data_IF_892886841891
#
_entry.id   IF_892886841891
#
_cell.length_a   1.000
_cell.length_b   1.000
_cell.length_c   1.000
_cell.angle_alpha   90.00
_cell.angle_beta   90.00
_cell.angle_gamma   90.00
#
_symmetry.space_group_name_H-M   'P 1'
#
loop_
_entity.id
_entity.type
_entity.pdbx_description
1 polymer ?
#
# COMPACT_ATOMS: atom_id res chain seq x y z
N UNK A 1 -32.35 -44.34 27.36
CA UNK A 1 -31.91 -43.76 25.93
C UNK A 1 -31.16 -42.31 26.73
N UNK A 2 -29.58 -42.18 26.18
CA UNK A 2 -29.13 -41.13 25.63
C UNK A 2 -28.87 -41.21 24.36
N UNK A 3 -28.48 -40.32 23.38
CA UNK A 3 -28.03 -39.02 23.13
C UNK A 3 -28.55 -38.39 21.92
N UNK A 4 -28.72 -37.48 21.60
CA UNK A 4 -28.94 -36.40 20.31
C UNK A 4 -27.75 -35.79 20.67
N UNK A 5 -27.42 -35.34 21.49
CA UNK A 5 -26.16 -34.24 21.43
C UNK A 5 -25.10 -34.14 21.34
N UNK A 6 -24.46 -35.56 20.82
CA UNK A 6 -23.43 -36.01 20.66
C UNK A 6 -23.14 -35.83 18.86
N UNK A 7 -24.00 -36.30 18.47
CA UNK A 7 -24.24 -35.48 16.77
C UNK A 7 -24.36 -34.41 16.43
N UNK A 8 -25.15 -33.84 17.10
CA UNK A 8 -25.20 -32.01 16.67
C UNK A 8 -23.48 -31.51 16.76
N UNK A 9 -22.93 -31.46 18.05
CA UNK A 9 -21.77 -31.06 18.24
C UNK A 9 -20.52 -31.57 17.19
N UNK A 10 -20.69 -33.07 16.93
CA UNK A 10 -19.88 -33.06 15.57
C UNK A 10 -19.71 -32.96 14.44
N UNK A 11 -21.64 -32.15 14.25
CA UNK A 11 -21.51 -31.82 12.76
C UNK A 11 -21.37 -30.04 12.48
N UNK A 12 -21.20 -29.54 13.94
CA UNK A 12 -20.66 -28.41 14.40
C UNK A 12 -19.19 -28.45 14.37
N UNK A 13 -18.54 -28.99 14.42
CA UNK A 13 -17.34 -29.27 14.79
C UNK A 13 -16.48 -29.24 13.30
N UNK A 14 -17.13 -30.33 12.64
CA UNK A 14 -16.98 -30.67 11.11
C UNK A 14 -17.25 -29.25 10.34
N UNK A 15 -18.28 -28.40 10.43
CA UNK A 15 -18.45 -27.40 10.07
C UNK A 15 -17.23 -26.28 10.22
N UNK A 16 -17.41 -26.27 11.21
CA UNK A 16 -16.26 -25.14 11.56
C UNK A 16 -14.55 -25.75 11.22
N UNK A 17 -14.33 -27.03 11.21
CA UNK A 17 -13.35 -27.25 10.51
C UNK A 17 -12.99 -27.26 8.74
N UNK A 18 -13.81 -27.68 8.31
CA UNK A 18 -14.10 -27.05 6.94
C UNK A 18 -14.11 -25.02 6.78
N UNK A 19 -14.87 -24.54 7.32
CA UNK A 19 -14.44 -23.16 7.42
C UNK A 19 -12.84 -22.64 7.20
N UNK A 20 -12.56 -23.43 8.61
CA UNK A 20 -10.98 -23.04 8.87
C UNK A 20 -10.31 -23.46 7.47
N UNK A 21 -10.79 -24.88 6.88
CA UNK A 21 -9.67 -25.33 5.88
C UNK A 21 -10.21 -24.75 4.57
N UNK A 22 -11.39 -24.18 4.43
CA UNK A 22 -11.47 -23.42 3.27
C UNK A 22 -10.70 -21.72 3.39
N UNK A 23 -10.96 -21.18 4.36
CA UNK A 23 -10.09 -19.64 5.03
C UNK A 23 -8.30 -20.60 4.32
N UNK A 24 -7.74 -21.03 5.13
CA UNK A 24 -6.83 -21.48 4.76
C UNK A 24 -6.20 -21.87 3.49
N UNK A 25 -7.23 -22.90 2.49
CA UNK A 25 -7.13 -22.56 0.80
C UNK A 25 -7.22 -21.02 0.30
N UNK A 26 -8.38 -20.82 1.12
CA UNK A 26 -8.37 -19.48 0.16
C UNK A 26 -7.09 -18.41 0.35
N UNK A 27 -6.40 -18.73 1.28
CA UNK A 27 -4.97 -17.73 1.75
C UNK A 27 -3.91 -18.34 1.00
N UNK A 28 -3.71 -19.73 0.70
CA UNK A 28 -3.02 -20.56 -0.21
C UNK A 28 -3.06 -19.59 -1.72
N UNK A 29 -4.30 -19.67 -2.11
CA UNK A 29 -4.30 -19.51 -3.96
C UNK A 29 -4.29 -18.38 -3.71
N UNK A 30 -4.93 -17.25 -2.60
CA UNK A 30 -4.32 -15.35 -3.07
C UNK A 30 -3.08 -15.34 -2.41
N UNK A 31 -2.23 -15.98 -1.71
CA UNK A 31 -0.76 -15.70 -2.15
C UNK A 31 -0.16 -16.40 -2.76
N UNK A 32 -0.41 -17.50 -3.86
CA UNK A 32 0.04 -17.94 -4.56
C UNK A 32 -0.07 -17.23 -5.99
N UNK A 33 -1.44 -16.31 -6.20
CA UNK A 33 -1.73 -16.40 -7.20
C UNK A 33 -0.70 -14.52 -7.13
N UNK A 34 -0.45 -13.51 -8.55
CA UNK A 34 -0.26 -12.75 -8.59
C UNK A 34 -1.28 -11.71 -7.49
N UNK A 35 -1.04 -10.55 -6.68
CA UNK A 35 -2.14 -10.18 -6.54
C UNK A 35 -2.38 -9.03 -7.83
N UNK A 36 -4.06 -8.43 -7.88
CA UNK A 36 -4.47 -8.09 -8.83
C UNK A 36 -4.14 -6.71 -9.02
N UNK A 37 -3.52 -6.80 -10.23
CA UNK A 37 -2.69 -5.41 -10.35
C UNK A 37 -4.02 -4.69 -11.27
N UNK A 38 -3.33 -3.28 -11.72
CA UNK A 38 -3.81 -2.46 -12.71
C UNK A 38 -4.12 -2.88 -13.81
N UNK A 39 -5.33 -3.09 -15.07
CA UNK A 39 -6.44 -2.06 -14.57
C UNK A 39 -7.30 -2.84 -13.75
N UNK A 40 -7.37 -4.09 -14.11
CA UNK A 40 -9.02 -4.88 -13.80
C UNK A 40 -9.26 -4.73 -12.17
N UNK A 41 -8.37 -5.31 -11.03
CA UNK A 41 -8.59 -5.36 -9.99
C UNK A 41 -8.62 -4.16 -9.29
N UNK A 42 -8.09 -2.95 -9.69
CA UNK A 42 -7.93 -1.30 -9.30
C UNK A 42 -9.23 -0.46 -9.93
N UNK A 43 -9.84 -0.82 -11.16
CA UNK A 43 -11.35 -0.46 -11.12
C UNK A 43 -12.20 -0.90 -10.64
N UNK A 44 -12.53 -1.77 -10.01
CA UNK A 44 -13.21 -2.47 -9.16
C UNK A 44 -12.83 -1.81 -7.85
N UNK A 45 -12.46 -1.67 -7.32
CA UNK A 45 -12.05 -0.85 -6.59
C UNK A 45 -12.26 0.52 -6.27
N UNK A 46 -12.07 1.44 -7.09
CA UNK A 46 -12.64 2.53 -7.51
C UNK A 46 -14.00 2.53 -7.93
N UNK A 47 -14.46 1.66 -8.29
CA UNK A 47 -16.50 1.92 -8.41
C UNK A 47 -16.64 1.38 -6.74
N UNK A 48 -16.41 0.88 -5.87
CA UNK A 48 -16.27 0.60 -4.38
C UNK A 48 -16.20 2.24 -4.07
N UNK A 49 -14.81 2.64 -3.84
CA UNK A 49 -14.41 4.34 -3.32
C UNK A 49 -15.87 5.07 -3.90
N UNK A 50 -15.82 4.68 -5.15
CA UNK A 50 -17.11 5.94 -5.91
C UNK A 50 -18.17 5.80 -4.52
N UNK A 51 -18.70 4.53 -4.89
CA UNK A 51 -20.15 4.47 -4.47
C UNK A 51 -20.03 4.94 -2.54
N UNK A 52 -18.94 4.39 -1.87
CA UNK A 52 -18.82 4.94 -0.72
C UNK A 52 -18.39 7.06 -0.11
N UNK A 53 -17.42 7.14 -1.64
CA UNK A 53 -17.74 8.44 -1.79
C UNK A 53 -18.96 9.55 -1.72
N UNK A 54 -19.85 8.69 -3.13
CA UNK A 54 -21.37 9.47 -2.90
C UNK A 54 -22.10 9.61 -1.69
N UNK A 55 -22.14 7.83 -1.25
CA UNK A 55 -22.51 8.08 0.26
C UNK A 55 -21.89 8.61 1.25
N UNK A 56 -20.84 9.56 1.29
CA UNK A 56 -20.27 10.35 2.17
C UNK A 56 -19.59 9.85 2.77
N UNK A 57 -18.53 9.25 2.63
CA UNK A 57 -17.66 8.60 3.48
C UNK A 57 -16.41 9.80 3.13
N UNK A 58 -16.25 10.59 2.49
CA UNK A 58 -15.47 11.50 2.87
C UNK A 58 -15.70 12.33 3.92
N UNK A 59 -17.09 12.67 4.55
CA UNK A 59 -17.56 13.73 5.60
C UNK A 59 -17.33 12.57 6.82
N UNK A 60 -17.09 11.46 6.79
CA UNK A 60 -17.32 9.88 8.12
C UNK A 60 -15.80 10.05 8.16
N UNK A 61 -15.09 10.17 7.22
CA UNK A 61 -13.24 9.91 7.44
C UNK A 61 -12.65 11.63 7.51
N UNK A 62 -13.14 12.55 7.92
CA UNK A 62 -12.57 13.71 8.18
C UNK A 62 -12.92 13.61 10.37
N UNK A 63 -14.02 12.74 10.47
CA UNK A 63 -14.34 12.44 11.63
C UNK A 63 -13.30 11.77 12.69
N UNK A 64 -12.62 10.98 11.25
CA UNK A 64 -12.06 10.06 12.29
C UNK A 64 -10.17 9.97 11.93
N UNK A 65 -9.91 10.91 11.22
CA UNK A 65 -8.85 11.66 10.71
C UNK A 65 -8.47 13.24 10.59
N UNK A 66 -7.67 13.73 10.57
CA UNK A 66 -7.43 15.27 10.49
C UNK A 66 -7.82 15.64 8.65
N UNK A 67 -6.98 14.72 7.99
CA UNK A 67 -7.18 14.94 6.82
C UNK A 67 -7.84 13.41 5.80
N UNK A 68 -9.03 13.13 6.73
CA UNK A 68 -9.58 11.90 6.09
C UNK A 68 -10.13 12.26 4.90
N UNK A 69 -11.11 13.80 4.74
CA UNK A 69 -11.91 14.03 3.57
C UNK A 69 -11.12 14.24 2.27
N UNK A 70 -9.49 15.12 2.54
CA UNK A 70 -8.30 15.21 1.65
C UNK A 70 -8.47 13.95 1.13
N UNK A 71 -7.62 13.21 2.06
CA UNK A 71 -7.09 11.87 1.33
C UNK A 71 -8.23 10.87 0.47
N UNK A 72 -9.27 10.80 0.90
CA UNK A 72 -9.59 10.32 0.67
C UNK A 72 -10.71 10.41 -1.36
N UNK A 73 -10.92 11.58 -1.54
CA UNK A 73 -11.04 12.41 -2.51
C UNK A 73 -9.65 12.40 -3.50
N UNK A 74 -8.38 13.41 -3.15
CA UNK A 74 -6.96 12.91 -3.48
C UNK A 74 -6.82 11.34 -4.26
N UNK A 75 -6.37 10.34 -3.42
CA UNK A 75 -6.03 9.39 -3.52
C UNK A 75 -6.79 8.83 -5.26
N UNK A 76 -8.79 8.93 -4.75
CA UNK A 76 -9.28 8.49 -5.69
C UNK A 76 -9.33 9.30 -6.75
N UNK A 77 -8.90 10.73 -7.53
CA UNK A 77 -8.87 11.42 -8.25
C UNK A 77 -7.27 10.94 -8.74
N UNK A 78 -6.43 10.75 -8.08
CA UNK A 78 -5.34 10.30 -8.42
C UNK A 78 -5.14 8.80 -9.20
N UNK A 79 -5.83 8.12 -8.54
CA UNK A 79 -5.86 6.77 -8.71
C UNK A 79 -6.28 6.60 -10.35
N UNK A 80 -7.25 7.67 -10.56
CA UNK A 80 -7.95 7.83 -11.90
C UNK A 80 -6.89 8.27 -13.11
N UNK A 81 -6.35 9.50 -12.12
CA UNK A 81 -5.15 9.73 -13.21
C UNK A 81 -4.10 8.80 -14.01
N UNK A 82 -3.57 7.92 -12.72
CA UNK A 82 -2.62 7.18 -12.73
C UNK A 82 -3.59 6.02 -14.17
N UNK A 83 -4.54 5.56 -13.96
CA UNK A 83 -5.16 4.79 -15.04
C UNK A 83 -5.40 5.11 -16.26
N UNK A 84 -5.73 6.99 -16.21
CA UNK A 84 -6.31 6.97 -17.60
C UNK A 84 -4.97 7.42 -18.34
N UNK A 85 -3.43 7.52 -17.42
CA UNK A 85 -2.67 7.61 -18.33
C UNK A 85 -1.45 6.56 -18.96
N UNK A 86 -2.29 5.29 -18.36
CA UNK A 86 -2.11 4.32 -19.11
C UNK A 86 -2.80 3.99 -20.52
N UNK A 87 -4.00 4.89 -20.59
CA UNK A 87 -4.83 4.51 -21.55
C UNK A 87 -4.64 5.31 -22.68
N UNK A 88 -4.98 5.48 -23.76
CA UNK A 88 -4.69 5.89 -25.22
C UNK A 88 -5.23 7.21 -24.92
N UNK A 89 -5.06 8.35 -25.46
CA UNK A 89 -5.67 10.15 -25.48
C UNK A 89 -7.16 9.63 -25.63
N UNK A 90 -7.79 8.89 -26.64
CA UNK A 90 -9.13 8.95 -26.69
C UNK A 90 -10.24 8.24 -26.06
N UNK A 91 -9.45 7.34 -24.93
CA UNK A 91 -10.10 7.03 -24.10
C UNK A 91 -10.20 7.46 -22.72
N UNK A 92 -9.41 8.21 -22.04
CA UNK A 92 -9.09 9.19 -21.34
C UNK A 92 -10.46 10.19 -20.52
N UNK A 93 -11.26 9.96 -21.45
CA UNK A 93 -12.42 11.30 -20.87
C UNK A 93 -13.33 10.80 -19.88
N UNK A 94 -13.10 9.24 -19.22
CA UNK A 94 -13.68 8.92 -17.98
C UNK A 94 -12.33 9.65 -17.06
N UNK A 95 -11.95 8.71 -17.04
CA UNK A 95 -10.51 9.21 -15.96
C UNK A 95 -10.36 10.39 -15.93
N UNK A 96 -10.35 11.82 -17.01
CA UNK A 96 -10.62 13.30 -16.58
C UNK A 96 -11.68 13.48 -16.03
N UNK A 97 -13.22 12.82 -16.29
CA UNK A 97 -13.99 13.42 -15.53
C UNK A 97 -14.52 12.70 -14.02
N UNK A 98 -13.34 11.75 -13.65
CA UNK A 98 -13.66 11.57 -12.06
C UNK A 98 -12.37 11.96 -11.48
N UNK A 99 -11.21 12.52 -11.99
CA UNK A 99 -10.29 13.17 -11.44
C UNK A 99 -10.38 14.38 -11.47
N UNK A 100 -11.25 15.39 -12.33
CA UNK A 100 -12.04 16.20 -12.32
C UNK A 100 -12.88 16.56 -10.81
N UNK A 101 -13.66 15.58 -10.99
CA UNK A 101 -14.83 15.54 -9.84
C UNK A 101 -14.45 15.79 -8.30
N UNK A 102 -12.90 14.68 -8.69
CA UNK A 102 -12.43 14.69 -7.08
C UNK A 102 -11.69 15.97 -6.62
N UNK A 103 -11.08 16.58 -7.71
CA UNK A 103 -10.49 17.88 -7.85
C UNK A 103 -11.63 18.89 -7.05
N UNK A 104 -12.45 19.02 -7.86
CA UNK A 104 -13.65 19.90 -7.27
C UNK A 104 -14.16 19.64 -6.16
N UNK A 105 -13.88 18.43 -5.07
CA UNK A 105 -14.51 18.30 -4.16
C UNK A 105 -13.21 18.57 -3.35
N UNK A 106 -12.01 18.53 -3.02
CA UNK A 106 -11.02 19.46 -2.89
C UNK A 106 -11.14 20.95 -2.80
N UNK A 107 -11.71 21.77 -3.98
CA UNK A 107 -11.65 23.09 -3.97
C UNK A 107 -12.74 23.57 -3.30
N UNK A 108 -13.68 22.63 -3.05
CA UNK A 108 -14.76 22.77 -2.12
C UNK A 108 -14.63 23.28 -0.78
N UNK A 109 -15.28 24.26 -0.05
CA UNK A 109 -15.77 24.88 1.29
C UNK A 109 -15.54 23.27 2.57
N UNK A 110 -15.79 22.17 1.85
CA UNK A 110 -15.24 20.79 3.08
C UNK A 110 -13.75 20.71 2.81
N UNK A 111 -13.20 20.55 1.50
CA UNK A 111 -11.97 20.00 1.48
C UNK A 111 -11.09 21.25 1.96
N UNK A 112 -11.05 22.19 1.85
CA UNK A 112 -9.94 23.65 2.61
C UNK A 112 -10.58 23.55 4.21
N UNK A 113 -11.89 23.14 4.48
CA UNK A 113 -12.32 23.44 5.44
C UNK A 113 -10.95 23.11 7.01
N UNK A 114 -10.44 22.11 6.95
CA UNK A 114 -9.18 21.79 7.41
C UNK A 114 -8.05 22.61 7.75
N UNK A 115 -7.89 23.07 6.69
CA UNK A 115 -6.11 23.48 6.37
C UNK A 115 -6.67 25.10 6.28
N UNK A 116 -5.53 26.22 7.60
CA UNK A 116 -5.40 27.23 7.84
C UNK A 116 -5.48 28.19 6.52
N UNK A 117 -6.12 29.35 6.37
CA UNK A 117 -6.21 29.99 5.07
C UNK A 117 -5.12 31.22 5.31
N UNK A 118 -4.06 31.56 6.40
CA UNK A 118 -3.33 32.29 6.82
C UNK A 118 -1.98 31.78 6.87
N UNK A 119 -1.81 30.82 6.26
CA UNK A 119 -0.27 29.72 5.97
C UNK A 119 -0.19 30.55 4.76
N UNK A 120 1.49 30.39 4.38
CA UNK A 120 2.19 30.90 3.65
C UNK A 120 2.81 29.54 2.93
N UNK A 121 2.59 28.81 1.66
CA UNK A 121 1.50 29.52 0.84
C UNK A 121 -0.42 28.90 1.95
N UNK A 122 -1.46 29.87 1.33
CA UNK A 122 -2.36 30.05 1.82
C UNK A 122 -3.23 28.58 1.95
N UNK A 123 -3.22 27.54 3.03
CA UNK A 123 -4.04 26.45 3.66
C UNK A 123 -2.80 25.54 3.61
N UNK A 124 -1.77 25.86 3.50
CA UNK A 124 -0.23 25.24 3.95
C UNK A 124 -0.11 24.31 2.86
N UNK A 125 1.30 23.77 2.63
CA UNK A 125 1.97 22.97 1.42
C UNK A 125 1.28 21.51 1.61
N UNK A 126 0.63 21.29 2.39
CA UNK A 126 0.25 19.77 2.55
C UNK A 126 -1.30 20.29 1.17
N UNK A 127 -1.77 20.69 1.51
CA UNK A 127 -2.89 21.36 0.71
C UNK A 127 -2.75 21.92 -0.62
N UNK A 128 -1.80 22.56 -1.02
CA UNK A 128 -1.18 23.35 -2.39
C UNK A 128 -0.37 22.66 -2.71
N UNK A 129 0.54 21.65 -2.52
CA UNK A 129 1.36 20.71 -3.27
C UNK A 129 0.30 19.25 -3.67
N UNK A 130 -0.31 18.83 -2.78
CA UNK A 130 -1.15 17.60 -2.91
C UNK A 130 -2.52 18.32 -4.15
N UNK A 131 -3.42 19.41 -3.88
CA UNK A 131 -3.93 19.22 -4.92
C UNK A 131 -3.30 20.37 -6.30
N UNK A 132 -2.22 20.97 -6.23
CA UNK A 132 -1.26 21.65 -7.74
C UNK A 132 -1.03 19.94 -8.46
N UNK A 133 -0.59 19.10 -7.71
CA UNK A 133 0.01 17.72 -8.05
C UNK A 133 -1.50 17.41 -8.99
N UNK A 134 -2.72 16.49 -8.59
CA UNK A 134 -3.51 16.55 -8.87
C UNK A 134 -4.01 17.24 -10.09
N UNK A 135 -4.21 18.50 -10.24
CA UNK A 135 -4.33 19.83 -11.14
C UNK A 135 -3.66 19.09 -12.08
N UNK A 136 -2.05 19.17 -12.14
CA UNK A 136 -0.82 18.84 -13.16
C UNK A 136 -1.81 17.47 -13.79
N UNK A 137 -2.08 16.69 -12.95
CA UNK A 137 -2.76 15.46 -13.40
C UNK A 137 -3.60 15.62 -14.63
N UNK A 138 -4.88 16.31 -13.57
CA UNK A 138 -6.32 15.91 -14.59
C UNK A 138 -5.56 17.06 -16.03
N UNK A 139 -4.48 18.03 -16.13
CA UNK A 139 -3.79 18.75 -17.41
C UNK A 139 -3.02 17.03 -18.41
N UNK A 140 -2.74 16.18 -17.78
CA UNK A 140 -1.95 15.03 -18.05
C UNK A 140 -2.79 14.18 -19.33
N UNK A 141 -4.39 14.54 -18.39
CA UNK A 141 -5.11 13.35 -18.94
C UNK A 141 -5.66 14.18 -20.81
N UNK A 142 -5.52 15.04 -20.66
CA UNK A 142 -6.15 16.11 -22.05
C UNK A 142 -5.14 16.23 -23.45
N UNK A 143 -5.89 16.34 -23.85
CA UNK A 143 -4.45 16.09 -25.26
C UNK A 143 -3.80 17.23 -24.86
N UNK A 144 -2.13 17.63 -25.58
CA UNK A 144 -1.60 18.56 -25.49
C UNK A 144 -2.15 19.73 -26.11
N UNK A 145 -2.94 20.23 -27.07
CA UNK A 145 -3.18 20.99 -28.09
C UNK A 145 -4.30 21.58 -27.95
N UNK A 146 -5.19 20.85 -26.72
CA UNK A 146 -6.19 21.17 -26.87
C UNK A 146 -7.16 21.16 -25.15
N UNK A 147 -6.22 21.90 -24.55
CA UNK A 147 -5.96 21.43 -22.92
C UNK A 147 -7.07 23.18 -22.57
N UNK A 148 -7.81 22.70 -22.01
CA UNK A 148 -8.81 23.82 -20.95
C UNK A 148 -8.08 25.27 -20.57
N UNK A 149 -8.18 26.28 -21.17
CA UNK A 149 -7.31 27.72 -20.61
C UNK A 149 -7.48 27.98 -19.52
N UNK A 150 -8.23 27.82 -18.80
CA UNK A 150 -8.85 28.09 -17.05
C UNK A 150 -7.89 27.08 -16.42
N UNK A 151 -8.19 26.19 -16.25
CA UNK A 151 -7.32 24.88 -15.79
C UNK A 151 -5.60 25.29 -16.52
N UNK A 152 -5.49 25.45 -17.38
CA UNK A 152 -3.93 25.74 -17.09
C UNK A 152 -3.43 27.19 -16.55
N UNK A 153 -4.54 28.04 -16.82
CA UNK A 153 -4.19 29.32 -15.99
C UNK A 153 -3.57 28.80 -14.23
N UNK A 154 -4.58 28.50 -13.85
CA UNK A 154 -4.76 27.78 -12.52
C UNK A 154 -4.16 26.89 -12.32
N UNK A 155 -3.30 25.91 -13.13
CA UNK A 155 -2.17 25.11 -12.50
C UNK A 155 -0.90 26.37 -12.43
N UNK A 156 -1.08 26.83 -13.54
CA UNK A 156 0.53 27.95 -13.38
C UNK A 156 0.77 29.34 -12.61
N UNK A 157 -0.45 29.67 -11.93
CA UNK A 157 -0.69 30.27 -11.17
C UNK A 157 -0.74 29.51 -9.24
N UNK A 158 -1.16 28.72 -9.13
CA UNK A 158 -1.04 27.82 -8.55
C UNK A 158 0.55 27.16 -8.10
N UNK A 159 1.18 26.69 -9.29
CA UNK A 159 2.87 26.40 -9.22
C UNK A 159 3.46 27.63 -8.57
N UNK A 160 3.29 28.74 -9.38
CA UNK A 160 4.08 30.21 -9.51
C UNK A 160 3.95 30.43 -7.95
N UNK A 161 3.01 30.37 -7.14
CA UNK A 161 2.66 30.94 -5.34
C UNK A 161 3.55 29.54 -4.52
N UNK A 162 3.15 28.38 -4.97
CA UNK A 162 4.40 27.41 -4.67
C UNK A 162 5.88 27.81 -4.24
N UNK A 163 6.47 28.30 -5.61
CA UNK A 163 7.68 28.66 -5.90
C UNK A 163 7.85 29.90 -5.34
N UNK A 164 7.29 30.90 -5.30
CA UNK A 164 7.54 31.80 -4.55
C UNK A 164 7.52 31.55 -2.90
N UNK A 165 6.76 30.97 -2.39
CA UNK A 165 7.14 30.64 -1.03
C UNK A 165 8.22 29.83 -0.41
N UNK A 166 8.49 28.58 -1.52
CA UNK A 166 9.72 28.16 -1.45
C UNK A 166 10.79 29.35 -1.59
N UNK A 167 10.54 30.42 -1.99
CA UNK A 167 12.10 31.38 -2.47
C UNK A 167 12.00 32.17 -1.55
N UNK A 168 11.21 32.31 -0.35
CA UNK A 168 10.74 33.58 0.18
C UNK A 168 11.33 32.83 1.98
N UNK A 169 11.06 31.45 1.90
CA UNK A 169 11.33 30.57 3.14
C UNK A 169 12.54 30.73 3.73
N UNK A 170 12.88 30.62 4.68
CA UNK A 170 14.39 30.47 5.28
C UNK A 170 15.38 28.91 5.40
N UNK A 171 13.79 27.85 5.25
CA UNK A 171 13.59 26.61 5.41
C UNK A 171 13.06 25.82 3.63
N UNK A 172 14.18 24.78 3.47
CA UNK A 172 13.85 23.82 2.11
C UNK A 172 12.06 23.48 2.50
N UNK A 173 11.38 23.54 3.95
CA UNK A 173 10.88 22.71 4.55
C UNK A 173 9.61 24.19 4.78
N UNK A 174 8.17 23.85 4.38
CA UNK A 174 7.38 25.01 4.23
C UNK A 174 6.30 24.24 5.01
N UNK A 175 5.37 25.42 6.03
CA UNK A 175 4.53 25.05 6.90
C UNK A 175 3.26 24.11 6.16
N UNK A 176 2.86 22.83 6.66
CA UNK A 176 1.67 22.19 6.30
C UNK A 176 0.73 22.72 6.91
N UNK A 177 1.07 22.92 8.53
CA UNK A 177 -0.10 23.19 9.80
C UNK A 177 0.55 24.22 10.23
N UNK A 178 0.00 24.84 11.04
CA UNK A 178 0.16 26.38 11.74
C UNK A 178 1.61 25.54 13.04
N UNK A 179 3.03 26.10 13.31
CA UNK A 179 3.96 26.13 13.32
C UNK A 179 4.69 24.71 13.11
N UNK A 180 4.33 23.83 12.30
CA UNK A 180 4.80 22.20 11.69
C UNK A 180 4.71 22.34 10.30
N UNK A 181 6.24 21.90 10.73
CA UNK A 181 7.29 21.44 9.05
C UNK A 181 7.08 19.76 8.68
N UNK A 182 6.45 19.37 7.59
CA UNK A 182 6.80 18.01 7.45
C UNK A 182 7.42 17.78 5.80
N UNK A 183 8.56 17.20 6.13
CA UNK A 183 9.35 17.06 4.65
C UNK A 183 8.74 16.42 3.52
N UNK A 184 7.78 15.37 4.18
CA UNK A 184 6.95 14.59 2.93
C UNK A 184 5.96 15.69 2.16
N UNK A 185 5.22 16.69 2.75
CA UNK A 185 3.92 17.26 2.02
C UNK A 185 4.99 18.54 0.98
N UNK A 186 6.38 18.95 1.60
CA UNK A 186 7.34 19.77 0.87
C UNK A 186 7.78 18.92 -0.47
N UNK A 187 7.65 17.85 -0.43
CA UNK A 187 8.47 16.99 -1.36
C UNK A 187 7.33 16.52 -2.58
N UNK A 188 5.76 16.46 -2.36
CA UNK A 188 4.60 16.81 -2.63
C UNK A 188 4.75 18.12 -3.40
N UNK A 189 4.48 19.01 -2.72
CA UNK A 189 4.69 20.52 -3.66
C UNK A 189 5.77 20.85 -4.61
N UNK A 190 6.81 20.32 -4.22
CA UNK A 190 8.08 20.27 -5.05
C UNK A 190 7.95 19.33 -6.66
N UNK A 191 7.38 17.43 -6.25
CA UNK A 191 7.13 17.39 -7.60
C UNK A 191 6.37 18.22 -8.36
N UNK A 192 5.14 18.53 -8.15
CA UNK A 192 4.13 19.44 -8.75
C UNK A 192 4.99 20.50 -9.55
N UNK A 193 6.06 21.12 -9.04
CA UNK A 193 6.53 22.10 -9.72
C UNK A 193 7.49 21.25 -11.16
N UNK A 194 7.85 20.36 -10.65
CA UNK A 194 8.50 19.49 -11.51
C UNK A 194 7.83 19.22 -12.96
N UNK A 195 6.47 18.30 -12.50
CA UNK A 195 5.43 18.03 -13.43
C UNK A 195 4.88 19.65 -14.00
N UNK A 196 4.75 20.66 -13.74
CA UNK A 196 4.62 22.23 -13.97
C UNK A 196 5.42 22.15 -15.26
N UNK A 197 6.80 22.02 -15.23
CA UNK A 197 8.20 22.10 -15.84
C UNK A 197 7.92 21.02 -17.14
N UNK A 198 7.16 19.60 -17.31
CA UNK A 198 6.66 19.06 -17.79
C UNK A 198 5.52 18.68 -18.86
N UNK A 199 4.86 19.74 -18.36
CA UNK A 199 3.39 20.08 -18.99
C UNK A 199 3.23 20.92 -20.04
N UNK A 200 4.18 22.21 -18.97
CA UNK A 200 3.92 23.79 -19.53
C UNK A 200 5.51 24.10 -20.03
N UNK A 201 5.77 25.44 -20.29
CA UNK A 201 7.20 26.06 -20.66
C UNK A 201 7.77 25.59 -19.15
N UNK A 202 9.08 25.27 -18.99
CA UNK A 202 9.71 25.44 -18.10
C UNK A 202 10.27 26.31 -17.12
N UNK A 203 10.22 26.72 -15.76
CA UNK A 203 10.29 27.76 -15.19
C UNK A 203 10.82 27.84 -13.56
N UNK A 204 10.69 26.27 -13.46
CA UNK A 204 10.75 26.44 -11.78
C UNK A 204 11.81 25.27 -11.53
N UNK A 205 13.03 25.16 -12.64
CA UNK A 205 14.30 24.43 -12.56
C UNK A 205 14.94 25.02 -11.33
N UNK A 206 15.41 26.22 -10.91
CA UNK A 206 15.98 26.94 -10.00
C UNK A 206 15.43 27.31 -8.88
N UNK A 207 14.06 27.32 -8.67
CA UNK A 207 13.33 26.70 -6.95
C UNK A 207 13.69 25.33 -7.17
N UNK A 208 13.89 24.06 -7.69
CA UNK A 208 13.77 22.96 -7.28
C UNK A 208 15.40 22.66 -7.25
N UNK A 209 16.54 22.80 -7.58
CA UNK A 209 17.47 22.95 -7.47
C UNK A 209 17.93 23.47 -5.91
N UNK A 210 17.52 24.85 -5.67
CA UNK A 210 18.12 25.35 -4.66
C UNK A 210 17.16 24.62 -3.28
N UNK A 211 16.00 23.33 -3.25
CA UNK A 211 15.38 22.90 -2.62
C UNK A 211 15.82 21.27 -2.09
N UNK A 212 16.76 21.24 -3.49
CA UNK A 212 17.23 19.87 -3.34
C UNK A 212 18.53 19.98 -3.15
N UNK A 213 19.20 21.26 -2.76
CA UNK A 213 20.45 21.43 -2.22
C UNK A 213 20.29 21.91 -0.65
N UNK A 214 18.82 22.14 -0.26
CA UNK A 214 18.95 22.82 1.18
C UNK A 214 18.32 21.34 1.41
N UNK A 215 17.81 20.07 1.06
CA UNK A 215 17.77 19.05 1.50
C UNK A 215 18.31 18.16 1.76
N UNK A 216 19.52 17.85 0.83
CA UNK A 216 20.50 17.06 1.11
C UNK A 216 21.44 17.57 2.31
N UNK A 217 21.22 18.71 3.01
CA UNK A 217 22.33 19.46 4.07
C UNK A 217 21.20 19.33 5.49
N UNK A 218 19.94 18.32 4.91
CA UNK A 218 19.28 18.47 6.35
C UNK A 218 18.56 17.19 6.52
N UNK A 219 19.35 15.96 5.66
CA UNK A 219 18.66 14.79 6.00
C UNK A 219 19.09 14.39 7.92
N UNK A 220 17.95 13.54 7.64
CA UNK A 220 18.25 12.88 9.19
C UNK A 220 19.65 11.88 9.51
N UNK A 221 20.27 12.94 10.28
CA UNK A 221 21.76 11.93 10.72
C UNK A 221 21.86 10.39 10.84
N UNK A 222 20.74 9.65 11.45
CA UNK A 222 20.56 8.47 11.95
C UNK A 222 20.80 7.26 10.64
N UNK A 223 19.82 7.88 9.90
CA UNK A 223 19.67 6.97 8.38
C UNK A 223 19.97 7.54 7.39
N UNK A 224 20.45 8.66 7.21
CA UNK A 224 20.49 9.51 5.75
C UNK A 224 19.44 9.40 4.88
N UNK A 225 18.03 9.84 5.53
CA UNK A 225 17.31 9.93 4.50
C UNK A 225 16.18 11.69 5.06
N UNK A 226 15.59 12.00 4.36
CA UNK A 226 14.19 12.95 4.60
C UNK A 226 13.89 12.57 5.92
N UNK A 227 14.13 13.74 7.11
CA UNK A 227 13.31 13.42 8.30
C UNK A 227 11.70 13.47 8.07
N UNK A 228 11.27 12.88 9.42
CA UNK A 228 9.73 13.28 9.38
C UNK A 228 9.39 14.18 9.94
N UNK A 229 10.11 15.03 10.75
CA UNK A 229 9.30 16.45 11.20
C UNK A 229 10.27 17.24 11.33
N UNK A 230 10.65 18.63 10.91
CA UNK A 230 11.43 19.76 11.59
C UNK A 230 10.74 21.18 12.24
N UNK A 231 11.84 22.02 12.74
CA UNK A 231 11.71 23.39 12.65
C UNK A 231 11.29 24.05 11.65
N UNK A 232 10.12 24.90 11.50
CA UNK A 232 9.38 25.93 10.52
C UNK A 232 10.26 26.58 10.04
N UNK A 233 11.22 27.22 11.35
CA UNK A 233 12.07 28.21 10.87
C UNK A 233 13.34 27.92 10.09
N UNK A 234 13.88 26.92 11.17
CA UNK A 234 15.16 26.56 10.39
C UNK A 234 15.95 25.57 10.02
N UNK A 235 14.84 24.77 9.49
CA UNK A 235 14.54 22.98 9.08
C UNK A 235 15.11 22.60 10.05
N UNK A 236 15.47 22.78 11.10
CA UNK A 236 16.45 21.46 12.15
C UNK A 236 15.72 20.50 12.31
N UNK A 237 16.04 18.95 12.42
CA UNK A 237 15.49 17.82 12.72
C UNK A 237 15.05 17.85 13.83
N UNK A 238 13.74 17.73 14.17
CA UNK A 238 12.52 17.61 15.27
C UNK A 238 12.82 15.99 15.61
N UNK A 239 12.15 15.23 14.50
CA UNK A 239 12.00 13.93 14.37
C UNK A 239 13.10 13.22 12.92
N UNK A 240 13.44 12.49 13.54
CA UNK A 240 14.19 11.01 12.31
C UNK A 240 13.31 10.94 11.08
N UNK A 241 14.41 9.96 10.48
CA UNK A 241 13.17 9.59 9.32
C UNK A 241 11.79 8.43 10.11
N UNK A 242 10.93 8.54 9.05
CA UNK A 242 9.65 7.47 9.61
C UNK A 242 9.10 6.72 8.33
N UNK A 243 8.80 5.64 8.82
CA UNK A 243 8.21 4.94 7.91
C UNK A 243 7.29 5.24 7.34
N UNK A 244 5.91 6.07 7.67
CA UNK A 244 5.34 6.65 7.18
C UNK A 244 5.26 7.58 6.34
N UNK A 245 6.00 8.62 5.93
CA UNK A 245 6.29 9.91 5.49
C UNK A 245 7.40 9.30 4.26
N UNK A 246 8.56 8.04 4.88
CA UNK A 246 9.52 7.34 4.05
C UNK A 246 8.80 7.23 2.62
N UNK A 247 7.50 6.33 3.03
CA UNK A 247 6.71 5.26 1.80
C UNK A 247 6.24 6.49 0.91
N UNK A 248 5.92 7.91 1.41
CA UNK A 248 5.14 8.97 0.43
C UNK A 248 6.49 9.40 -0.19
N UNK A 249 7.33 10.47 0.10
CA UNK A 249 8.62 11.05 -0.25
C UNK A 249 9.11 9.64 -1.34
N UNK A 250 9.49 8.62 -1.09
CA UNK A 250 9.89 7.64 -1.93
C UNK A 250 9.54 7.48 -3.35
N UNK A 251 7.93 7.86 -3.61
CA UNK A 251 6.84 7.79 -4.54
C UNK A 251 7.19 8.92 -5.02
N UNK A 252 7.14 10.32 -4.52
CA UNK A 252 7.03 11.75 -5.42
C UNK A 252 8.95 12.32 -5.86
N UNK A 253 9.80 12.13 -4.74
CA UNK A 253 11.16 11.92 -5.02
C UNK A 253 11.81 11.56 -6.14
N UNK A 254 11.37 10.59 -6.84
CA UNK A 254 11.96 10.45 -8.11
C UNK A 254 11.08 10.86 -9.28
N UNK A 255 10.24 11.78 -9.29
CA UNK A 255 9.51 12.85 -10.11
C UNK A 255 10.32 14.01 -10.13
N UNK A 256 11.39 14.13 -9.06
CA UNK A 256 11.75 15.38 -8.87
C UNK A 256 13.42 15.53 -9.21
N UNK A 257 14.30 14.32 -8.35
CA UNK A 257 15.85 13.91 -8.39
C UNK A 257 15.54 12.28 -8.91
N UNK A 258 15.78 11.62 -10.06
CA UNK A 258 15.97 10.47 -9.93
C UNK A 258 17.29 9.85 -9.57
N UNK A 259 18.70 10.76 -9.68
CA UNK A 259 19.51 9.90 -8.83
C UNK A 259 19.29 10.05 -7.50
N UNK A 260 18.78 11.20 -6.75
CA UNK A 260 18.85 11.16 -5.38
C UNK A 260 18.06 10.27 -4.96
N UNK A 261 16.85 10.10 -5.69
CA UNK A 261 15.33 9.37 -5.06
C UNK A 261 16.35 7.79 -4.80
N UNK A 262 16.93 6.98 -6.02
CA UNK A 262 17.31 6.18 -5.77
C UNK A 262 18.12 5.22 -4.93
N UNK A 263 18.59 6.76 -4.82
CA UNK A 263 19.98 6.60 -3.39
C UNK A 263 19.08 6.28 -1.68
N UNK A 264 17.80 7.51 -1.85
CA UNK A 264 17.25 7.05 -0.94
C UNK A 264 16.16 6.34 -0.89
N UNK A 265 15.82 5.77 -1.79
CA UNK A 265 14.83 4.12 -1.85
C UNK A 265 15.78 3.29 -1.38
N UNK A 266 16.94 3.17 -1.93
CA UNK A 266 17.71 2.16 -1.51
C UNK A 266 17.74 2.01 0.19
N UNK A 267 18.41 3.39 0.69
CA UNK A 267 18.45 3.45 2.47
C UNK A 267 17.08 3.20 3.04
N UNK A 268 16.01 3.80 2.63
CA UNK A 268 14.72 3.14 2.84
C UNK A 268 14.40 1.64 3.06
N UNK A 269 14.38 1.08 1.93
CA UNK A 269 13.60 -0.05 1.46
C UNK A 269 15.27 -1.24 2.95
N UNK A 270 16.00 -0.65 2.57
CA UNK A 270 17.14 -1.54 3.60
C UNK A 270 17.20 -1.33 5.10
N UNK A 271 16.73 0.04 5.51
CA UNK A 271 16.54 0.12 7.05
C UNK A 271 14.69 -0.01 7.17
N UNK A 272 14.17 -0.26 6.51
CA UNK A 272 12.85 -0.16 7.13
C UNK A 272 11.71 -1.37 6.88
N UNK A 273 12.15 -1.87 5.68
CA UNK A 273 11.68 -3.58 5.14
C UNK A 273 11.93 -4.58 6.02
N UNK A 274 10.63 -5.38 6.61
CA UNK A 274 10.95 -6.33 7.43
C UNK A 274 10.35 -7.69 7.09
N UNK A 275 10.14 -8.48 7.54
CA UNK A 275 9.14 -9.73 7.18
C UNK A 275 8.65 -9.89 9.14
N UNK A 276 8.07 -9.85 9.97
CA UNK A 276 7.89 -10.15 11.31
C UNK A 276 7.13 -11.65 10.72
N UNK A 277 7.95 -12.06 11.86
CA UNK A 277 7.75 -13.35 12.45
C UNK A 277 8.48 -14.37 11.21
N UNK A 278 8.82 -13.67 9.85
CA UNK A 278 9.41 -14.76 8.72
C UNK A 278 7.45 -14.61 8.43
N UNK A 279 6.63 -14.52 8.53
CA UNK A 279 5.47 -14.63 7.82
C UNK A 279 4.94 -13.52 6.62
N UNK A 280 5.90 -12.47 6.34
CA UNK A 280 5.07 -11.80 4.85
C UNK A 280 6.17 -10.10 4.99
N UNK A 281 6.37 -9.55 3.68
CA UNK A 281 6.85 -8.61 3.89
C UNK A 281 6.15 -7.60 4.23
N UNK A 282 6.55 -6.53 5.80
CA UNK A 282 5.95 -5.66 5.64
C UNK A 282 6.80 -4.51 5.87
N UNK A 283 6.67 -2.98 6.38
CA UNK A 283 7.30 -1.63 6.59
C UNK A 283 7.22 -1.15 8.16
N UNK A 284 8.28 -1.13 8.91
CA UNK A 284 8.51 -0.81 9.82
C UNK A 284 8.71 0.76 9.67
N UNK A 285 7.59 1.29 10.97
CA UNK A 285 7.48 2.93 11.41
C UNK A 285 8.99 3.00 11.81
N UNK A 286 10.08 2.64 12.43
CA UNK A 286 10.98 3.27 13.01
C UNK A 286 12.11 2.05 12.22
N UNK A 287 13.54 2.79 11.53
CA UNK A 287 14.21 1.91 11.34
C UNK A 287 14.69 0.80 12.20
N UNK A 288 15.77 -0.64 11.42
CA UNK A 288 15.77 -1.43 12.24
C UNK A 288 16.69 -1.47 13.15
N UNK A 289 16.09 -2.11 14.40
CA UNK A 289 17.26 -1.87 15.43
C UNK A 289 16.60 -0.49 16.41
N UNK A 290 15.64 0.25 16.23
CA UNK A 290 15.05 1.37 16.45
C UNK A 290 13.31 1.22 16.99
N UNK A 291 12.59 1.57 17.98
CA UNK A 291 11.51 1.11 18.35
C UNK A 291 10.83 2.35 19.03
N UNK A 292 9.24 3.01 18.55
CA UNK A 292 8.71 4.33 19.53
C UNK A 292 7.39 3.87 19.02
N UNK A 293 6.69 4.49 19.25
CA UNK A 293 5.43 4.96 19.55
C UNK A 293 4.69 5.49 18.07
N UNK A 294 3.43 4.71 17.34
CA UNK A 294 2.49 5.22 16.56
C UNK A 294 2.04 6.97 17.21
N UNK A 295 1.29 6.67 15.89
CA UNK A 295 0.64 8.26 15.60
C UNK A 295 -0.28 8.14 14.72
N UNK A 296 -0.77 9.51 14.09
CA UNK A 296 -2.03 9.50 13.63
C UNK A 296 -1.60 8.65 11.82
N UNK A 297 -0.83 8.96 11.61
CA UNK A 297 0.09 9.01 10.46
C UNK A 297 -0.03 7.43 10.17
N UNK A 298 1.29 6.69 11.28
CA UNK A 298 1.41 5.10 11.45
C UNK A 298 0.21 4.43 12.23
N UNK A 299 -0.74 4.82 12.93
CA UNK A 299 -1.06 4.03 13.25
C UNK A 299 -1.37 2.69 14.51
N UNK A 300 -1.72 1.99 15.20
CA UNK A 300 -0.96 0.98 15.69
C UNK A 300 0.10 0.42 15.40
N UNK A 301 0.95 0.34 16.03
CA UNK A 301 2.83 -0.09 15.72
C UNK A 301 2.69 -1.97 15.85
N UNK A 302 1.82 -2.83 15.37
CA UNK A 302 1.95 -4.37 15.58
C UNK A 302 3.32 -4.45 15.28
N UNK A 303 4.18 -5.33 16.07
CA UNK A 303 5.35 -5.56 15.85
C UNK A 303 6.43 -4.52 15.20
N UNK A 304 6.13 -3.31 15.50
CA UNK A 304 6.98 -1.91 14.98
C UNK A 304 6.20 -1.68 13.89
N UNK A 305 5.51 -2.56 13.02
CA UNK A 305 4.79 -2.33 11.72
C UNK A 305 3.98 -1.11 11.73
N UNK A 306 4.05 -0.13 10.71
CA UNK A 306 3.32 0.87 9.97
C UNK A 306 2.29 0.46 8.86
N UNK A 307 1.09 -0.18 8.98
CA UNK A 307 0.05 -0.74 7.70
C UNK A 307 -0.15 0.40 6.84
N UNK A 308 0.31 1.85 7.49
CA UNK A 308 -0.24 2.78 5.90
C UNK A 308 1.00 2.84 5.55
N UNK A 309 2.01 2.77 5.83
CA UNK A 309 3.54 2.83 5.12
C UNK A 309 3.79 1.30 4.31
N UNK A 310 2.99 0.02 4.92
CA UNK A 310 3.44 -1.33 4.24
C UNK A 310 2.39 -0.51 2.85
N UNK A 311 1.09 -0.57 3.20
CA UNK A 311 0.28 -0.20 1.93
C UNK A 311 1.04 0.90 0.48
N UNK A 312 1.98 2.00 1.37
CA UNK A 312 2.13 3.08 0.62
C UNK A 312 2.73 2.96 -0.20
N UNK A 313 3.90 1.94 0.26
CA UNK A 313 5.63 1.54 -0.07
C UNK A 313 5.30 0.44 -1.39
N UNK A 314 4.18 -0.09 -1.48
CA UNK A 314 3.86 -0.83 -3.05
C UNK A 314 4.00 0.20 -4.23
N UNK A 315 3.60 1.43 -3.77
CA UNK A 315 3.52 2.76 -4.81
C UNK A 315 4.78 3.17 -4.67
N UNK A 316 5.78 3.18 -3.68
CA UNK A 316 7.04 3.36 -3.78
C UNK A 316 7.96 2.74 -4.31
N UNK A 317 7.69 1.08 -4.40
CA UNK A 317 8.55 0.40 -4.76
C UNK A 317 8.14 0.47 -6.35
N UNK A 318 6.78 0.90 -6.94
CA UNK A 318 5.99 0.79 -7.99
C UNK A 318 7.23 1.83 -9.35
N UNK A 319 7.32 3.08 -8.67
CA UNK A 319 7.96 4.43 -8.99
C UNK A 319 9.62 3.70 -8.89
N UNK A 320 10.33 2.78 -8.07
CA UNK A 320 11.64 2.74 -8.26
C UNK A 320 11.83 1.57 -9.23
N UNK A 321 10.79 0.91 -9.92
CA UNK A 321 10.75 -0.58 -10.89
C UNK A 321 11.18 -1.93 -9.72
N UNK A 322 10.84 -1.70 -8.92
CA UNK A 322 11.46 -2.82 -7.75
C UNK A 322 10.22 -3.76 -7.53
N UNK A 323 9.48 -4.19 -9.01
CA UNK A 323 8.57 -5.25 -9.08
C UNK A 323 8.46 -6.39 -7.60
N UNK A 324 9.77 -6.62 -7.64
CA UNK A 324 9.77 -7.74 -6.55
C UNK A 324 9.00 -7.38 -5.42
N UNK A 325 9.84 -6.41 -4.45
CA UNK A 325 8.85 -5.53 -3.57
C UNK A 325 7.29 -5.06 -3.67
N UNK A 326 7.51 -4.58 -4.45
CA UNK A 326 6.35 -4.33 -4.59
C UNK A 326 4.71 -5.68 -4.71
N UNK A 327 5.52 -6.39 -5.79
CA UNK A 327 4.87 -7.63 -6.14
C UNK A 327 4.16 -8.63 -4.21
N UNK A 328 5.61 -8.31 -3.63
CA UNK A 328 5.43 -8.97 -2.33
C UNK A 328 4.27 -8.70 -1.67
N UNK A 329 4.66 -7.01 -1.26
CA UNK A 329 3.89 -6.26 -0.71
C UNK A 329 2.51 -6.92 -0.67
N UNK A 330 2.01 -6.71 -2.10
CA UNK A 330 0.73 -6.59 -2.76
C UNK A 330 0.25 -8.14 -2.31
N UNK A 331 0.85 -9.31 -2.82
CA UNK A 331 0.24 -10.48 -2.54
C UNK A 331 0.12 -10.91 -0.93
N UNK A 332 1.12 -10.46 -0.19
CA UNK A 332 0.89 -10.20 1.43
C UNK A 332 -0.47 -9.69 1.81
N UNK A 333 -0.51 -8.70 0.63
CA UNK A 333 -2.01 -7.46 1.18
C UNK A 333 -3.07 -8.56 1.05
N UNK A 334 -3.27 -9.24 0.04
CA UNK A 334 -4.33 -10.39 -0.36
C UNK A 334 -4.42 -11.30 0.55
N UNK A 335 -3.92 -11.37 1.32
CA UNK A 335 -4.29 -12.60 2.31
C UNK A 335 -4.54 -11.70 4.21
N UNK A 336 -3.67 -10.68 3.80
CA UNK A 336 -4.01 -9.79 5.44
C UNK A 336 -4.71 -8.91 5.26
N UNK A 337 -4.98 -7.94 4.03
CA UNK A 337 -6.42 -7.47 3.96
C UNK A 337 -7.22 -7.98 3.97
N UNK A 338 -7.88 -9.27 4.22
CA UNK A 338 -8.73 -10.04 4.27
C UNK A 338 -9.72 -9.38 2.74
N UNK A 339 -9.52 -9.40 1.55
CA UNK A 339 -10.27 -8.45 0.25
C UNK A 339 -11.74 -9.42 0.64
N UNK A 340 -12.47 -8.53 0.36
CA UNK A 340 -14.42 -9.46 -0.68
C UNK A 340 -14.27 -8.46 -2.28
N UNK A 341 -13.84 -9.87 -2.64
CA UNK A 341 -13.96 -9.36 -4.63
C UNK A 341 -15.22 -9.67 -4.83
N UNK A 342 -16.26 -9.20 -5.67
CA UNK A 342 -17.23 -9.39 -6.14
C UNK A 342 -17.25 -8.83 -7.82
N UNK A 343 -18.01 -9.46 -8.84
CA UNK A 343 -17.62 -8.78 -10.53
C UNK A 343 -17.63 -7.39 -10.49
N UNK A 344 -18.33 -6.66 -9.45
CA UNK A 344 -18.20 -5.22 -9.47
C UNK A 344 -17.38 -4.57 -8.83
N UNK A 345 -17.28 -5.10 -7.67
CA UNK A 345 -16.69 -4.16 -6.51
C UNK A 345 -15.09 -4.88 -5.84
N UNK A 346 -13.87 -4.25 -5.71
CA UNK A 346 -13.09 -4.81 -4.42
C UNK A 346 -12.86 -4.36 -3.32
N UNK A 347 -12.93 -4.74 -1.95
CA UNK A 347 -12.98 -3.87 -1.36
C UNK A 347 -11.96 -4.34 -0.18
N UNK A 348 -10.67 -3.88 0.92
CA UNK A 348 -10.53 -4.57 2.01
C UNK A 348 -11.18 -4.44 3.40
N UNK A 349 -10.78 -4.81 4.38
CA UNK A 349 -11.18 -4.78 5.88
C UNK A 349 -12.92 -4.54 5.48
N UNK A 350 -13.09 -5.82 4.90
CA UNK A 350 -14.71 -5.91 4.56
C UNK A 350 -15.44 -4.67 3.94
N UNK A 351 -14.96 -3.58 3.90
CA UNK A 351 -15.66 -1.96 2.92
C UNK A 351 -15.30 -1.51 3.94
N UNK A 352 -15.00 -1.82 5.59
CA UNK A 352 -15.18 -0.50 6.88
C UNK A 352 -14.45 0.20 6.98
N UNK A 353 -13.15 0.32 6.09
CA UNK A 353 -12.12 1.61 6.19
C UNK A 353 -11.76 1.65 5.22
N UNK A 354 -12.67 2.65 3.89
CA UNK A 354 -12.71 2.88 2.47
C UNK A 354 -11.25 3.70 2.28
N UNK A 355 -10.70 4.34 3.38
CA UNK A 355 -9.27 5.28 3.35
C UNK A 355 -7.99 4.37 2.97
N UNK A 356 -8.41 3.03 3.81
CA UNK A 356 -7.39 1.89 3.46
C UNK A 356 -7.46 1.40 1.86
N UNK A 357 -8.26 1.65 1.26
CA UNK A 357 -9.06 0.98 -0.26
C UNK A 357 -8.32 2.04 -1.06
N UNK A 358 -8.51 3.24 -0.57
CA UNK A 358 -8.06 4.70 -1.41
C UNK A 358 -6.57 4.84 -1.71
N UNK A 359 -5.77 4.56 -0.41
CA UNK A 359 -4.35 3.95 -0.32
C UNK A 359 -3.41 3.26 -0.59
N UNK A 360 -4.32 2.10 -1.20
CA UNK A 360 -3.92 0.65 -1.94
C UNK A 360 -4.48 1.15 -3.44
N UNK A 361 -5.09 1.29 -3.73
CA UNK A 361 -5.93 1.63 -4.92
C UNK A 361 -4.92 2.61 -5.90
N UNK A 362 -4.60 3.39 -4.67
CA UNK A 362 -3.39 4.40 -5.19
C UNK A 362 -1.99 4.14 -5.56
N UNK A 363 -1.68 3.03 -4.52
CA UNK A 363 -0.24 2.43 -4.29
C UNK A 363 -0.08 1.48 -5.52
N UNK A 364 -1.14 0.92 -5.93
CA UNK A 364 -1.60 -0.21 -6.97
C UNK A 364 -1.05 0.54 -8.30
N UNK A 365 -1.47 1.68 -8.34
CA UNK A 365 -1.83 2.29 -9.99
C UNK A 365 -0.28 2.86 -10.03
N UNK A 366 0.61 3.04 -8.88
CA UNK A 366 1.74 4.04 -9.56
C UNK A 366 2.82 4.31 -10.42
N UNK A 367 3.20 4.96 -11.03
CA UNK A 367 4.21 5.07 -11.56
C UNK A 367 4.72 6.82 -11.69
N UNK A 368 5.85 6.35 -11.95
CA UNK A 368 6.65 8.35 -12.43
C UNK A 368 5.90 8.71 -13.74
N UNK A 369 5.48 10.43 -12.75
CA UNK A 369 4.69 11.10 -14.22
C UNK A 369 5.80 11.48 -14.72
N UNK A 370 7.12 12.22 -14.37
CA UNK A 370 8.03 13.19 -15.20
C UNK A 370 9.03 12.60 -15.59
N UNK A 371 9.68 11.74 -14.74
CA UNK A 371 11.01 10.94 -14.70
C UNK A 371 10.51 9.41 -15.39
N UNK A 372 11.43 9.16 -16.17
CA UNK A 372 11.07 7.47 -16.68
C UNK A 372 11.82 6.49 -15.78
N UNK A 373 10.62 5.32 -15.57
CA UNK A 373 11.12 3.94 -14.55
C UNK A 373 12.06 3.81 -14.40
N UNK A 374 12.80 4.05 -13.49
CA UNK A 374 14.28 3.47 -13.37
C UNK A 374 14.74 1.63 -13.60
N UNK A 375 15.93 1.34 -13.87
CA UNK A 375 16.11 0.31 -13.64
C UNK A 375 16.00 -0.33 -12.07
N UNK A 376 15.72 -1.66 -12.42
CA UNK A 376 15.12 -2.32 -10.75
C UNK A 376 16.43 -2.17 -9.73
N UNK A 377 16.02 -1.72 -8.60
CA UNK A 377 16.89 -1.89 -7.64
C UNK A 377 17.63 -3.38 -7.54
N UNK A 378 18.53 -3.74 -6.72
CA UNK A 378 18.85 -5.31 -6.59
C UNK A 378 17.93 -6.11 -5.21
N UNK A 379 17.35 -6.74 -5.52
CA UNK A 379 16.34 -7.64 -4.52
C UNK A 379 16.56 -7.57 -3.26
N UNK A 380 15.81 -6.86 -2.38
CA UNK A 380 15.37 -7.17 -0.68
C UNK A 380 14.90 -8.05 -0.22
N UNK A 381 13.99 -8.92 -0.45
CA UNK A 381 13.63 -9.65 -0.55
C UNK A 381 13.96 -11.60 -0.89
N UNK A 382 14.16 -12.45 -0.22
CA UNK A 382 14.54 -13.73 -0.73
C UNK A 382 13.27 -14.40 -1.58
N UNK A 383 13.45 -15.54 -2.60
CA UNK A 383 12.62 -15.83 -3.71
C UNK A 383 11.42 -16.80 -3.04
N UNK A 384 11.66 -17.27 -1.71
CA UNK A 384 11.26 -17.72 -0.96
C UNK A 384 10.41 -17.47 0.32
N UNK A 385 10.39 -15.84 0.24
CA UNK A 385 9.68 -15.14 1.43
C UNK A 385 8.40 -15.33 1.78
N UNK A 386 7.42 -16.21 1.04
CA UNK A 386 6.35 -16.57 1.12
C UNK A 386 6.09 -17.85 1.81
N UNK A 387 7.42 -18.47 1.73
CA UNK A 387 7.16 -20.22 1.89
C UNK A 387 7.03 -20.47 3.69
N UNK A 388 7.40 -19.86 4.64
CA UNK A 388 6.52 -20.00 6.12
C UNK A 388 5.25 -20.02 6.38
N UNK A 389 4.97 -18.47 5.29
CA UNK A 389 3.24 -18.09 5.67
C UNK A 389 2.48 -19.39 4.68
N UNK A 390 3.13 -19.58 3.78
CA UNK A 390 2.41 -20.89 2.84
C UNK A 390 2.21 -22.09 4.08
N UNK A 391 3.54 -22.62 4.62
CA UNK A 391 3.63 -23.84 5.59
C UNK A 391 2.48 -23.35 6.68
N UNK A 392 2.59 -22.32 7.10
CA UNK A 392 1.65 -21.96 8.44
C UNK A 392 0.14 -21.92 7.96
N UNK A 393 -0.64 -21.76 6.30
CA UNK A 393 -1.72 -21.82 5.96
C UNK A 393 -2.18 -23.61 5.45
N UNK A 394 -1.15 -23.73 5.07
CA UNK A 394 -1.19 -25.41 5.26
C UNK A 394 -1.60 -26.37 6.45
N UNK A 395 -0.59 -26.24 7.21
CA UNK A 395 -0.63 -26.53 8.59
C UNK A 395 -1.95 -25.88 9.37
N UNK A 396 -2.59 -25.22 9.35
CA UNK A 396 -3.58 -25.04 9.78
C UNK A 396 -4.77 -24.70 9.16
N UNK A 397 -5.08 -25.62 8.16
CA UNK A 397 -5.87 -26.37 7.07
C UNK A 397 -5.90 -27.71 6.83
N UNK A 398 -4.81 -28.15 7.28
CA UNK A 398 -4.80 -29.60 7.68
C UNK A 398 -5.53 -29.94 9.09
N UNK A 399 -4.76 -28.96 10.57
CA UNK A 399 -4.87 -29.32 11.48
C UNK A 399 -6.42 -29.95 12.28
N UNK A 400 -7.59 -29.03 11.77
CA UNK A 400 -8.53 -29.69 12.37
C UNK A 400 -8.81 -31.11 12.00
N UNK A 401 -8.09 -32.20 10.94
CA UNK A 401 -8.76 -33.24 10.90
C UNK A 401 -7.34 -34.51 10.80
N UNK A 402 -6.45 -33.83 11.46
CA UNK A 402 -5.49 -34.68 12.36
C UNK A 402 -6.44 -35.39 13.59
N UNK A 403 -7.04 -35.30 14.20
CA UNK A 403 -8.17 -36.35 15.20
C UNK A 403 -8.79 -37.19 14.65
N UNK A 404 -9.44 -37.11 13.33
CA UNK A 404 -10.32 -38.00 12.19
C UNK A 404 -8.65 -39.16 11.69
N UNK A 405 -8.00 -38.06 11.08
CA UNK A 405 -6.89 -39.06 10.54
C UNK A 405 -6.06 -39.95 11.35
N UNK A 406 -5.73 -39.62 12.52
CA UNK A 406 -5.34 -40.27 13.87
C UNK A 406 -6.21 -41.95 14.32
N UNK A 407 -7.23 -41.20 14.26
CA UNK A 407 -7.94 -42.21 14.61
C UNK A 407 -8.74 -43.42 13.26
N UNK A 408 -8.41 -42.75 12.31
CA UNK A 408 -8.68 -43.89 11.04
C UNK A 408 -7.31 -44.95 11.45
N UNK A 409 -5.88 -44.36 11.45
CA UNK A 409 -5.00 -44.64 11.47
C UNK A 409 -4.81 -45.90 12.57
N UNK A 410 -5.46 -45.60 14.00
CA UNK A 410 -5.24 -46.40 14.58
C UNK A 410 -6.36 -47.62 14.59
N UNK A 411 -7.02 -47.61 14.11
CA UNK A 411 -8.10 -48.27 13.22
C UNK A 411 -8.51 -49.72 12.46
N UNK A 412 -6.69 -49.04 11.25
CA UNK A 412 -6.27 -49.53 11.00
C UNK A 412 -5.09 -50.15 11.02
N UNK A 413 -4.27 -50.03 12.06
CA UNK A 413 -3.33 -50.69 12.66
C UNK A 413 -4.25 -52.09 13.55
N UNK A 414 -4.93 -51.51 14.04
CA UNK A 414 -6.30 -53.05 14.54
C UNK A 414 -5.90 -53.80 13.80
N UNK A 415 -6.89 -53.72 12.81
CA UNK A 415 -7.19 -54.84 11.67
C UNK A 415 -6.20 -54.88 11.01
N UNK A 416 -4.71 -54.82 10.88
CA UNK A 416 -3.99 -55.33 10.09
C UNK A 416 -3.12 -56.29 11.40
N UNK A 417 -3.27 -56.15 12.60
CA UNK A 417 -2.94 -56.80 13.45
C UNK A 417 -3.64 -58.24 13.77
N UNK A 418 -4.66 -57.99 13.59
CA UNK A 418 -5.57 -59.12 13.14
C UNK A 418 -5.19 -60.17 11.97
N UNK A 419 -5.32 -59.48 10.92
CA UNK A 419 -4.66 -60.01 9.62
C UNK A 419 -3.48 -60.80 9.75
N UNK A 420 -2.16 -60.20 10.82
CA UNK A 420 -1.07 -60.69 10.89
C UNK A 420 -1.09 -62.35 11.68
N UNK A 421 -2.25 -62.77 12.44
CA UNK A 421 -2.80 -63.49 13.29
C UNK A 421 -3.92 -64.62 12.37
N UNK A 422 -3.81 -64.41 11.26
CA UNK A 422 -4.28 -65.58 10.03
C UNK A 422 -3.59 -65.90 8.77
N UNK A 423 -2.14 -66.68 9.04
CA UNK A 423 -1.32 -67.36 8.03
C UNK A 423 -0.91 -68.58 9.11
N UNK A 424 -2.19 -69.56 8.34
CA UNK A 424 -1.52 -70.82 8.71
C UNK A 424 -0.08 -71.40 8.87
N UNK A 425 0.91 -72.22 9.79
CA UNK A 425 2.10 -72.32 9.41
C UNK A 425 1.84 -73.75 8.84
N UNK A 426 1.64 -73.82 7.64
CA UNK A 426 2.33 -75.02 6.63
C UNK A 426 3.21 -75.60 7.32
N UNK A 427 3.16 -76.75 8.40
CA UNK A 427 4.48 -77.50 8.46
C UNK A 427 4.88 -78.70 7.16
N UNK A 428 5.39 -78.19 7.50
CA UNK A 428 6.58 -79.10 6.02
C UNK A 428 7.20 -79.88 6.60
N UNK A 429 6.54 -81.52 7.08
CA UNK A 429 7.17 -82.43 7.32
C UNK A 429 6.61 -83.84 6.69
N UNK A 430 7.14 -84.77 6.64
CA UNK A 430 7.14 -85.85 5.75
C UNK A 430 6.13 -87.49 6.26
N UNK A 431 5.55 -87.82 5.85
CA UNK A 431 5.73 -89.55 5.89
C UNK A 431 4.85 -90.51 4.46
N UNK A 432 6.03 -90.90 3.81
CA UNK A 432 6.64 -92.57 3.87
C UNK A 432 5.26 -93.56 4.31
N UNK A 433 5.04 -94.36 3.35
CA UNK A 433 4.44 -95.59 3.33
C UNK A 433 2.94 -95.54 3.69
N UNK A 434 2.14 -96.61 2.24
CA UNK A 434 3.11 -97.86 1.72
C UNK A 434 1.41 -98.80 1.49
N UNK A 435 1.57 -99.68 0.36
CA UNK A 435 1.00 -100.77 0.28
C UNK A 435 -0.39 -100.20 -0.48
N UNK A 436 -0.84 -101.18 -1.60
CA UNK A 436 -0.39 -102.04 -2.61
C UNK A 436 -0.97 -101.89 -3.75
#
# INVERSE_FOLDING_TARGET
>A
MPAPRTSARRRVGRAAACLVTLAAVLGVVRLALPADGPPAGVDRQLAFLRAALDDGAGERAQRQFPEGYFFLHALYGLSRVELGLREPADQRAEALREARWALGRLDAPAGRAPFDPGLTPAHGVFYRGWTNWLRGGVLSLQPAGSRDLAEVRRFADDSAALAAAFGAAPSPFLAAYPGQAWPVDSTVAVASLRLHDALLPPRFAGTVARWLAGVRQRLDPATGLLPHRVDVATGAVLDGARGSSQAMIQRFLADIDPGFAAGQYRTFRDRYVAVPLGLGPAVREYPHGVDGPGDVDSGPLLLGVSLSATVVTVGAARVHGDARLAGALARYGEVAGLPVDTPRTKRYALGLVPIGDAFLAWSKTARPWVAPTPAPPPATLPAWWWAPLLGLLAAAGLAPWLPALARRARRSRVDGQDQSNVMPRRSWRAALWGAK
#
